data_IF_993746810359
#
_entry.id   IF_993746810359
#
_cell.length_a   1.000
_cell.length_b   1.000
_cell.length_c   1.000
_cell.angle_alpha   90.00
_cell.angle_beta   90.00
_cell.angle_gamma   90.00
#
_symmetry.space_group_name_H-M   'P 1'
#
loop_
_entity.id
_entity.type
_entity.pdbx_description
1 polymer ?
#
# COMPACT_ATOMS: atom_id res chain seq x y z
N UNK A 1 7.05 -6.58 4.73
CA UNK A 1 6.99 -7.28 3.20
C UNK A 1 5.43 -7.10 3.20
N UNK A 2 5.56 -6.58 1.71
CA UNK A 2 4.54 -6.24 0.92
C UNK A 2 3.34 -7.79 0.67
N UNK A 3 3.76 -8.28 0.65
CA UNK A 3 3.41 -9.94 -0.03
C UNK A 3 2.66 -10.68 1.19
N UNK A 4 3.23 -10.19 2.32
CA UNK A 4 3.11 -11.14 3.20
C UNK A 4 2.14 -10.31 3.93
N UNK A 5 1.90 -8.82 4.08
CA UNK A 5 1.00 -7.81 4.61
C UNK A 5 -0.16 -8.36 3.92
N UNK A 6 -0.64 -8.43 2.36
CA UNK A 6 -1.50 -8.22 1.72
C UNK A 6 -2.17 -9.96 2.07
N UNK A 7 -1.39 -10.76 2.19
CA UNK A 7 -2.08 -11.69 2.30
C UNK A 7 -2.85 -11.95 3.80
N UNK A 8 -1.76 -11.51 4.71
CA UNK A 8 -2.38 -11.20 5.86
C UNK A 8 -3.65 -10.25 6.63
N UNK A 9 -3.60 -9.37 6.31
CA UNK A 9 -4.08 -7.97 6.34
C UNK A 9 -6.00 -8.05 5.85
N UNK A 10 -6.85 -7.30 6.87
CA UNK A 10 -8.18 -6.82 6.01
C UNK A 10 -7.75 -5.80 5.56
N UNK A 11 -6.99 -4.82 5.96
CA UNK A 11 -6.59 -3.34 5.60
C UNK A 11 -5.32 -3.14 4.98
N UNK A 12 -5.06 -2.30 4.68
CA UNK A 12 -3.08 -2.05 4.36
C UNK A 12 -3.58 -0.84 4.45
N UNK A 13 -2.98 0.46 5.27
CA UNK A 13 -3.01 1.61 5.33
C UNK A 13 -1.51 2.02 5.47
N UNK A 14 -1.38 2.84 4.38
CA UNK A 14 -0.14 3.23 3.59
C UNK A 14 0.12 4.35 4.15
N UNK A 15 1.27 4.55 5.18
CA UNK A 15 1.52 6.06 5.57
C UNK A 15 2.60 6.69 5.00
N UNK A 16 2.90 7.68 4.91
CA UNK A 16 3.70 8.93 4.60
C UNK A 16 4.96 8.84 5.35
N UNK A 17 6.46 9.29 4.94
CA UNK A 17 7.20 9.14 6.14
C UNK A 17 7.25 10.58 7.12
N UNK A 18 5.88 11.06 6.35
CA UNK A 18 5.44 12.24 7.74
C UNK A 18 4.66 11.28 8.56
N UNK A 19 5.33 11.27 10.32
CA UNK A 19 4.47 10.67 10.89
C UNK A 19 3.29 11.18 11.03
N UNK A 20 1.95 9.94 11.55
CA UNK A 20 0.52 10.42 11.03
C UNK A 20 -0.06 10.76 10.13
N UNK A 21 0.57 10.78 8.95
CA UNK A 21 0.01 11.00 8.02
C UNK A 21 -0.31 9.45 7.21
N UNK A 22 -1.51 9.26 7.08
CA UNK A 22 -2.20 8.04 6.03
C UNK A 22 -2.25 9.01 4.23
N UNK A 23 -1.73 7.77 3.13
CA UNK A 23 -2.18 8.59 2.37
C UNK A 23 -3.04 7.57 1.19
N UNK A 24 -3.24 5.85 1.86
CA UNK A 24 -3.39 5.54 1.36
C UNK A 24 -4.34 4.34 2.17
N UNK A 25 -5.58 3.83 1.92
CA UNK A 25 -6.19 2.95 2.94
C UNK A 25 -6.89 1.78 1.29
N UNK A 26 -6.34 0.78 2.18
CA UNK A 26 -6.19 -0.47 0.75
C UNK A 26 -6.77 -1.86 0.96
N UNK A 27 -8.72 -1.66 1.07
CA UNK A 27 -8.96 -3.08 1.63
C UNK A 27 -8.70 -4.45 1.07
N UNK A 28 -8.44 -5.26 1.38
CA UNK A 28 -7.41 -6.62 0.91
C UNK A 28 -9.10 -7.24 1.04
N UNK A 29 -9.59 -7.70 -0.40
CA UNK A 29 -10.61 -8.39 -0.25
C UNK A 29 -10.70 -9.84 -1.08
N UNK A 30 -9.21 -10.81 -0.16
CA UNK A 30 -8.79 -11.93 -0.69
C UNK A 30 -9.63 -12.55 -0.17
N UNK A 31 -10.56 -13.74 -0.66
CA UNK A 31 -11.08 -14.71 0.12
C UNK A 31 -10.57 -15.60 1.28
N UNK A 32 -10.71 -16.25 2.52
CA UNK A 32 -10.88 -16.77 3.25
C UNK A 32 -11.06 -18.20 3.05
N UNK A 33 -10.38 -19.15 4.06
CA UNK A 33 -8.71 -19.27 4.49
C UNK A 33 -8.04 -18.53 3.74
N UNK A 34 -7.07 -18.04 3.89
CA UNK A 34 -5.68 -17.86 3.45
C UNK A 34 -4.63 -18.84 3.45
N UNK A 35 -3.97 -19.32 2.69
CA UNK A 35 -2.91 -20.15 2.45
C UNK A 35 -2.25 -20.44 1.05
N UNK A 36 -1.69 -21.06 0.64
CA UNK A 36 -0.33 -21.23 -0.39
C UNK A 36 -1.15 -20.38 -1.43
N UNK A 37 -2.65 -21.33 -1.94
CA UNK A 37 -3.27 -20.99 -2.66
C UNK A 37 -3.54 -19.20 -2.96
N UNK A 38 -3.70 -18.53 -2.16
CA UNK A 38 -4.00 -17.37 -1.90
C UNK A 38 -2.81 -16.47 -2.73
N UNK A 39 -1.92 -16.60 -2.90
CA UNK A 39 -0.43 -15.95 -3.15
C UNK A 39 0.04 -16.13 -4.77
N UNK A 40 -1.11 -17.05 -5.06
CA UNK A 40 -1.91 -17.75 -7.01
C UNK A 40 -2.71 -16.83 -7.42
N UNK A 41 -3.78 -16.52 -6.40
CA UNK A 41 -5.04 -15.74 -7.21
C UNK A 41 -3.93 -14.21 -7.81
N UNK A 42 -4.67 -13.87 -8.93
CA UNK A 42 -4.24 -13.02 -9.85
C UNK A 42 -5.14 -11.35 -9.08
N UNK A 43 -5.50 -11.87 -7.97
CA UNK A 43 -6.00 -10.95 -7.12
C UNK A 43 -5.09 -10.68 -6.35
N UNK A 44 -4.22 -11.30 -5.55
CA UNK A 44 -3.09 -11.24 -4.74
C UNK A 44 -2.25 -10.37 -5.56
N UNK A 45 -2.17 -10.73 -6.79
CA UNK A 45 -0.64 -9.66 -7.63
C UNK A 45 -1.40 -8.17 -7.76
N UNK A 46 -2.59 -8.43 -8.26
CA UNK A 46 -3.20 -6.76 -8.27
C UNK A 46 -3.14 -5.99 -7.36
N UNK A 47 -3.48 -6.68 -6.14
CA UNK A 47 -3.22 -6.00 -4.13
C UNK A 47 -2.23 -5.47 -4.24
N UNK A 48 -0.89 -6.50 -4.18
CA UNK A 48 0.40 -6.14 -4.26
C UNK A 48 0.95 -5.08 -4.94
N UNK A 49 0.74 -5.25 -5.97
CA UNK A 49 1.07 -3.99 -7.33
C UNK A 49 0.26 -2.66 -6.62
N UNK A 50 -0.76 -2.83 -6.25
CA UNK A 50 -1.47 -1.46 -5.60
C UNK A 50 -0.94 -0.72 -4.74
N UNK A 51 -0.07 -1.71 -3.65
CA UNK A 51 0.46 -1.03 -2.46
C UNK A 51 1.62 -1.05 -2.84
N UNK A 52 2.31 -1.40 -3.63
CA UNK A 52 3.70 -1.11 -4.19
C UNK A 52 3.89 0.53 -5.17
N UNK A 53 2.42 0.59 -5.50
CA UNK A 53 2.21 1.97 -6.43
C UNK A 53 1.89 3.08 -5.72
N UNK A 54 0.89 2.60 -4.20
CA UNK A 54 0.88 3.93 -2.93
C UNK A 54 2.23 4.22 -2.31
N UNK A 55 3.11 3.08 -2.20
CA UNK A 55 4.51 3.43 -1.50
C UNK A 55 5.55 3.94 -2.41
N UNK A 56 5.36 4.02 -3.78
CA UNK A 56 6.11 4.61 -4.59
C UNK A 56 5.63 6.01 -4.60
N UNK A 57 4.32 6.31 -4.80
CA UNK A 57 4.08 7.45 -5.08
C UNK A 57 3.85 8.50 -3.46
N UNK A 58 4.46 7.98 -2.23
CA UNK A 58 4.00 8.35 -0.95
C UNK A 58 5.59 9.01 -1.26
N UNK A 59 6.76 8.32 -1.22
CA UNK A 59 8.12 8.26 -1.69
C UNK A 59 8.11 9.58 -2.34
N UNK A 60 7.62 9.33 -3.54
CA UNK A 60 7.86 10.57 -4.59
C UNK A 60 7.11 12.11 -3.84
N UNK A 61 5.75 12.30 -3.23
CA UNK A 61 5.31 13.05 -2.74
C UNK A 61 6.39 13.62 -2.04
N UNK A 62 6.97 12.76 -1.20
CA UNK A 62 7.75 13.06 -0.16
C UNK A 62 9.03 14.23 -0.54
N UNK A 63 9.41 13.67 -1.74
CA UNK A 63 10.39 14.51 -2.28
C UNK A 63 10.26 15.38 -2.93
N UNK A 64 9.69 15.65 -3.13
CA UNK A 64 8.61 17.36 -3.90
C UNK A 64 8.37 18.09 -2.98
N UNK A 65 7.64 17.36 -1.92
CA UNK A 65 7.56 18.52 -0.40
C UNK A 65 8.68 18.85 -0.45
N UNK A 66 9.52 18.10 0.15
CA UNK A 66 11.29 18.89 0.34
C UNK A 66 11.47 20.20 -0.38
N UNK A 67 10.65 20.38 -1.60
CA UNK A 67 10.83 21.18 -2.04
C UNK A 67 9.85 22.75 -2.07
N UNK A 68 9.30 23.00 -1.27
CA UNK A 68 8.03 23.17 -0.67
C UNK A 68 7.04 23.85 -1.30
N UNK A 69 6.40 23.87 -2.04
CA UNK A 69 5.42 23.61 -2.07
C UNK A 69 4.23 22.85 -1.98
N UNK A 70 4.29 22.94 -1.99
CA UNK A 70 3.28 22.31 -2.47
C UNK A 70 2.67 21.79 -2.64
N UNK A 71 2.35 21.90 -2.29
CA UNK A 71 1.28 21.66 -1.77
C UNK A 71 0.58 21.51 -1.93
N UNK A 72 0.74 21.09 -1.88
CA UNK A 72 -0.06 20.19 -1.61
C UNK A 72 -0.45 19.93 -1.59
N UNK A 73 -0.35 20.20 -1.49
CA UNK A 73 -0.71 19.76 -1.04
C UNK A 73 -1.34 18.91 -1.22
#
# INVERSE_FOLDING_TARGET
DIREAVQLADTVHVMSVRPGHITDIIPIDLPHPRGRGTRRLERFHALCARVEDALTNTHARTEHEGTPCQSHE
#
